data_IF_810414155875
#
_entry.id   IF_810414155875
#
_cell.length_a   1.000
_cell.length_b   1.000
_cell.length_c   1.000
_cell.angle_alpha   90.00
_cell.angle_beta   90.00
_cell.angle_gamma   90.00
#
_symmetry.space_group_name_H-M   'P 1'
#
loop_
_entity.id
_entity.type
_entity.pdbx_description
1 polymer ?
#
# COMPACT_ATOMS: atom_id res chain seq x y z
N UNK A 1 -7.26 26.79 9.49
CA UNK A 1 -7.61 25.44 10.23
C UNK A 1 -6.85 24.21 10.39
N UNK A 2 -6.08 23.31 11.22
CA UNK A 2 -5.05 22.34 11.13
C UNK A 2 -5.15 21.56 10.37
N UNK A 3 -4.37 20.87 9.57
CA UNK A 3 -4.20 19.95 8.36
C UNK A 3 -4.55 18.81 9.37
N UNK A 4 -5.01 18.03 9.17
CA UNK A 4 -5.07 16.30 9.63
C UNK A 4 -3.91 15.43 8.67
N UNK A 5 -3.02 14.14 9.23
CA UNK A 5 -2.13 13.59 8.52
C UNK A 5 -2.88 12.82 7.73
N UNK A 6 -2.76 13.01 6.20
CA UNK A 6 -3.75 12.02 5.10
C UNK A 6 -2.84 11.56 4.55
N UNK A 7 -2.71 10.74 3.12
CA UNK A 7 -2.32 10.25 2.12
C UNK A 7 -3.11 10.12 0.81
N UNK A 8 -2.65 10.44 0.09
CA UNK A 8 -2.93 10.63 -1.35
C UNK A 8 -2.77 9.29 -2.10
N UNK A 9 -3.37 8.76 -2.49
CA UNK A 9 -2.80 7.39 -3.76
C UNK A 9 -3.69 7.84 -4.83
N UNK A 10 -2.42 8.19 -5.68
CA UNK A 10 -2.67 7.80 -7.30
C UNK A 10 -2.36 6.75 -8.05
N UNK A 11 -3.49 5.74 -8.67
CA UNK A 11 -3.05 4.57 -9.63
C UNK A 11 -3.34 5.25 -11.26
N UNK A 12 -2.50 4.64 -11.77
CA UNK A 12 -2.38 5.12 -13.35
C UNK A 12 -1.76 4.02 -14.34
N UNK A 13 -2.81 3.53 -14.84
CA UNK A 13 -2.73 2.92 -15.82
C UNK A 13 -1.25 3.10 -16.84
N UNK A 14 0.04 2.22 -16.66
CA UNK A 14 1.32 2.50 -16.75
C UNK A 14 1.02 3.15 -18.84
N UNK A 15 -0.01 2.47 -19.37
CA UNK A 15 0.10 3.18 -21.16
C UNK A 15 -0.70 4.18 -20.93
N UNK A 16 -1.39 5.08 -19.80
CA UNK A 16 -2.02 5.73 -19.73
C UNK A 16 -3.34 5.18 -20.81
N UNK A 17 -4.17 4.44 -21.00
CA UNK A 17 -5.20 3.85 -21.80
C UNK A 17 -6.29 4.40 -21.03
N UNK A 18 -6.47 4.34 -19.88
CA UNK A 18 -7.22 4.19 -18.89
C UNK A 18 -7.62 5.98 -17.79
N UNK A 19 -8.70 6.32 -17.37
CA UNK A 19 -8.40 6.96 -16.33
C UNK A 19 -8.13 6.94 -15.00
N UNK A 20 -7.23 7.39 -14.39
CA UNK A 20 -6.56 7.29 -13.44
C UNK A 20 -7.75 7.51 -11.91
N UNK A 21 -7.24 6.88 -11.14
CA UNK A 21 -8.03 6.65 -9.82
C UNK A 21 -7.19 7.35 -8.74
N UNK A 22 -8.07 7.69 -7.87
CA UNK A 22 -7.53 8.65 -6.23
C UNK A 22 -8.38 7.99 -5.28
N UNK A 23 -7.24 8.18 -4.28
CA UNK A 23 -7.51 7.42 -3.00
C UNK A 23 -7.02 8.36 -1.98
N UNK A 24 -8.03 8.60 -1.29
CA UNK A 24 -7.62 9.73 -0.16
C UNK A 24 -7.83 8.38 1.68
N UNK A 25 -6.75 8.16 1.87
CA UNK A 25 -6.27 7.80 3.26
C UNK A 25 -6.04 8.81 4.25
N UNK A 26 -6.48 8.02 5.35
CA UNK A 26 -6.19 8.64 7.25
C UNK A 26 -4.60 8.52 7.21
N UNK A 27 -4.03 9.17 7.62
CA UNK A 27 -2.46 9.08 8.02
C UNK A 27 -2.53 7.76 9.24
N UNK A 28 -3.22 7.62 9.73
CA UNK A 28 -2.66 6.60 10.38
C UNK A 28 -3.23 4.95 10.28
N UNK A 29 -3.55 4.93 8.72
CA UNK A 29 -3.70 4.01 8.30
C UNK A 29 -2.57 3.40 7.61
N UNK A 30 -2.46 1.91 7.60
CA UNK A 30 -1.25 0.73 6.85
C UNK A 30 -1.41 0.75 5.58
N UNK A 31 -2.89 0.39 5.80
CA UNK A 31 -3.37 -0.27 3.98
C UNK A 31 -4.97 0.14 3.47
N UNK A 32 -4.77 0.21 2.01
CA UNK A 32 -6.02 0.98 1.64
C UNK A 32 -6.60 -0.57 1.13
N UNK A 33 -7.66 -0.27 0.29
CA UNK A 33 -7.89 -1.45 -0.68
C UNK A 33 -8.24 -1.06 -2.30
N UNK A 34 -7.84 -1.19 -3.27
CA UNK A 34 -8.06 -0.49 -4.53
C UNK A 34 -8.78 -1.46 -5.37
N UNK A 35 -9.85 -1.15 -5.75
CA UNK A 35 -10.80 -1.76 -6.42
C UNK A 35 -11.01 -1.35 -7.83
N UNK A 36 -11.61 -1.85 -8.56
CA UNK A 36 -12.37 -1.52 -10.24
C UNK A 36 -11.17 -1.47 -10.94
N UNK A 37 -10.15 -1.93 -11.03
CA UNK A 37 -8.53 -2.61 -12.06
C UNK A 37 -8.78 -3.16 -12.82
N UNK A 38 -8.67 -3.13 -14.13
CA UNK A 38 -8.48 -4.39 -15.01
C UNK A 38 -7.74 -5.54 -14.88
N UNK A 39 -8.11 -6.69 -15.51
CA UNK A 39 -6.88 -7.61 -15.65
C UNK A 39 -5.85 -7.28 -16.54
N UNK A 40 -5.11 -7.87 -16.30
CA UNK A 40 -3.84 -8.24 -17.06
C UNK A 40 -2.85 -6.66 -17.33
N UNK A 41 -3.12 -5.87 -16.47
CA UNK A 41 -3.00 -4.55 -16.70
C UNK A 41 -2.03 -3.87 -15.66
N UNK A 42 -0.85 -3.10 -16.34
CA UNK A 42 0.09 -2.21 -15.32
C UNK A 42 -0.15 -1.38 -14.91
N UNK A 43 -0.01 -0.78 -13.51
CA UNK A 43 -0.32 0.66 -13.30
C UNK A 43 0.70 0.79 -12.42
N UNK A 44 0.96 1.77 -12.56
CA UNK A 44 1.97 3.10 -11.89
C UNK A 44 1.09 3.64 -10.43
N UNK A 45 1.83 3.07 -9.09
CA UNK A 45 1.22 3.95 -8.32
C UNK A 45 2.27 4.91 -7.50
N UNK A 46 1.63 6.17 -7.28
CA UNK A 46 2.16 6.79 -6.54
C UNK A 46 1.46 7.43 -5.39
N UNK A 47 1.62 7.51 -4.32
CA UNK A 47 1.86 8.02 -2.70
C UNK A 47 2.18 9.02 -2.63
N UNK A 48 1.15 9.85 -2.02
CA UNK A 48 1.90 11.42 -1.51
C UNK A 48 0.97 11.85 0.13
N UNK A 49 2.18 11.87 0.92
CA UNK A 49 1.87 12.19 2.64
C UNK A 49 1.64 13.58 2.96
N UNK A 50 0.46 13.91 3.44
CA UNK A 50 0.63 15.29 4.17
C UNK A 50 -0.05 15.61 5.44
N UNK A 51 1.32 16.08 6.10
CA UNK A 51 1.59 15.84 7.44
C UNK A 51 0.35 17.33 7.87
N UNK A 52 0.82 16.94 9.58
CA UNK A 52 -0.68 18.10 10.05
C UNK A 52 -0.40 19.47 10.01
N UNK A 53 1.05 20.02 9.48
CA UNK A 53 1.63 21.28 9.23
C UNK A 53 1.36 21.40 7.88
N UNK A 54 0.66 20.78 7.20
CA UNK A 54 0.26 20.84 5.47
C UNK A 54 1.37 20.87 4.49
N UNK A 55 2.41 20.05 5.51
CA UNK A 55 3.88 19.93 4.42
C UNK A 55 3.50 18.43 3.36
N UNK A 56 3.50 18.49 2.22
CA UNK A 56 3.71 17.20 1.65
C UNK A 56 5.12 16.18 1.85
N UNK A 57 4.80 15.07 1.66
CA UNK A 57 6.08 13.95 1.75
C UNK A 57 6.59 14.03 0.14
N UNK A 58 8.04 14.16 -0.02
CA UNK A 58 8.10 12.51 -1.25
C UNK A 58 7.22 11.64 -1.68
N UNK A 59 6.94 11.55 -2.55
CA UNK A 59 5.99 10.55 -3.35
C UNK A 59 6.71 9.14 -3.11
N UNK A 60 6.04 8.63 -2.65
CA UNK A 60 6.60 6.75 -2.69
C UNK A 60 5.84 6.28 -3.73
N UNK A 61 6.59 5.97 -5.03
CA UNK A 61 5.95 4.89 -6.13
C UNK A 61 6.33 3.63 -6.42
N UNK A 62 5.45 2.76 -6.98
CA UNK A 62 5.35 1.54 -7.52
C UNK A 62 4.95 1.16 -8.48
N UNK A 63 5.36 -0.24 -9.74
CA UNK A 63 4.74 -0.75 -10.53
C UNK A 63 4.32 -1.76 -9.80
N UNK A 64 2.26 -1.93 -10.55
CA UNK A 64 2.06 -3.39 -10.48
C UNK A 64 1.27 -4.13 -11.16
N UNK A 65 1.74 -5.13 -11.76
CA UNK A 65 0.89 -5.60 -12.36
C UNK A 65 -0.24 -6.53 -12.06
N UNK A 66 -1.40 -6.17 -12.32
CA UNK A 66 -2.83 -7.00 -11.72
C UNK A 66 -3.13 -8.12 -13.07
N UNK A 67 -3.35 -8.78 -12.19
CA UNK A 67 -3.42 -10.42 -13.13
C UNK A 67 -4.76 -11.25 -12.25
N UNK A 68 -5.56 -12.03 -13.17
CA UNK A 68 -6.31 -13.33 -12.25
C UNK A 68 -5.97 -13.77 -11.34
N UNK A 69 -5.64 -13.47 -9.99
CA UNK A 69 -5.04 -14.14 -9.26
C UNK A 69 -6.68 -14.12 -8.74
N UNK A 70 -7.39 -15.95 -8.77
CA UNK A 70 -8.57 -15.91 -8.04
C UNK A 70 -9.74 -16.59 -9.28
N UNK A 71 -9.36 -16.96 -10.56
CA UNK A 71 -10.14 -17.95 -11.08
C UNK A 71 -9.74 -19.34 -11.07
N UNK A 72 -8.18 -19.19 -11.09
CA UNK A 72 -7.61 -20.09 -11.44
C UNK A 72 -6.73 -21.16 -10.16
N UNK A 73 -7.49 -20.39 -8.91
CA UNK A 73 -6.90 -21.13 -7.66
C UNK A 73 -7.07 -22.23 -7.24
N UNK A 74 -8.29 -22.92 -7.84
CA UNK A 74 -8.62 -24.44 -7.74
C UNK A 74 -7.79 -25.74 -8.75
N UNK A 75 -7.01 -24.40 -10.26
CA UNK A 75 -6.43 -25.68 -10.82
C UNK A 75 -4.91 -25.31 -10.85
N UNK A 76 -4.68 -23.89 -9.98
CA UNK A 76 -3.06 -23.94 -9.65
C UNK A 76 -2.02 -24.42 -8.33
N UNK A 77 -2.85 -24.95 -7.68
CA UNK A 77 -2.01 -26.09 -6.77
C UNK A 77 -1.18 -26.20 -7.73
N UNK A 78 -0.31 -27.04 -8.57
CA UNK A 78 0.50 -27.74 -9.69
C UNK A 78 1.91 -26.76 -10.20
N UNK A 79 2.04 -25.89 -9.55
CA UNK A 79 3.18 -24.79 -9.53
C UNK A 79 3.36 -24.07 -8.92
N UNK A 80 3.89 -24.22 -7.30
CA UNK A 80 3.65 -23.96 -6.11
C UNK A 80 5.08 -22.76 -6.35
N UNK A 81 5.55 -23.07 -7.00
CA UNK A 81 7.20 -22.19 -7.38
C UNK A 81 7.12 -21.03 -8.34
N UNK A 82 5.97 -20.45 -9.09
CA UNK A 82 5.81 -19.19 -9.53
C UNK A 82 5.15 -18.24 -8.44
N UNK A 83 4.18 -18.77 -7.65
CA UNK A 83 3.85 -18.00 -6.92
C UNK A 83 4.80 -17.49 -6.14
N UNK A 84 5.71 -18.57 -5.06
CA UNK A 84 6.05 -17.83 -4.39
C UNK A 84 7.88 -17.04 -4.83
N UNK A 85 7.83 -16.89 -6.13
CA UNK A 85 8.75 -16.07 -6.28
C UNK A 85 8.19 -14.36 -6.79
N UNK A 86 7.06 -14.30 -7.80
CA UNK A 86 6.27 -13.46 -7.28
C UNK A 86 5.68 -12.73 -5.95
N UNK A 87 5.73 -13.46 -4.55
CA UNK A 87 5.60 -13.04 -3.12
C UNK A 87 6.87 -12.37 -2.89
N UNK A 88 7.80 -12.98 -3.12
CA UNK A 88 9.07 -12.79 -2.46
C UNK A 88 9.55 -11.29 -3.88
N UNK A 89 9.48 -11.31 -4.91
CA UNK A 89 9.99 -9.80 -5.51
C UNK A 89 8.99 -9.08 -4.99
N UNK A 90 7.77 -9.41 -4.51
CA UNK A 90 7.26 -8.01 -4.15
C UNK A 90 7.77 -7.30 -2.44
N UNK A 91 7.61 -8.98 -1.85
CA UNK A 91 8.77 -8.74 -0.53
C UNK A 91 9.93 -8.45 -0.16
N UNK A 92 10.70 -8.17 -1.90
CA UNK A 92 12.18 -7.69 -2.20
C UNK A 92 12.18 -6.57 -2.27
N UNK A 93 11.20 -6.26 -2.97
CA UNK A 93 11.15 -4.64 -2.95
C UNK A 93 10.22 -3.74 -2.23
N UNK A 94 10.13 -4.32 -0.91
CA UNK A 94 9.19 -3.71 0.20
C UNK A 94 10.38 -4.03 1.66
N UNK A 95 11.57 -4.89 1.30
CA UNK A 95 12.51 -4.54 2.20
C UNK A 95 12.84 -3.40 2.94
N UNK A 96 12.20 -2.90 3.46
CA UNK A 96 12.52 -1.73 4.67
C UNK A 96 11.32 -1.61 5.37
N UNK A 97 10.13 -2.12 5.26
CA UNK A 97 9.55 -2.72 6.66
C UNK A 97 9.15 -3.50 7.22
N UNK A 98 9.10 -3.29 8.79
CA UNK A 98 8.46 -4.22 9.36
C UNK A 98 9.84 -4.88 9.96
N UNK A 99 10.49 -4.28 11.06
CA UNK A 99 11.36 -5.09 12.14
C UNK A 99 11.06 -4.29 13.04
N UNK A 100 10.37 -4.28 14.03
CA UNK A 100 10.31 -3.79 15.11
C UNK A 100 9.07 -4.60 16.23
N UNK A 101 9.58 -4.84 17.07
CA UNK A 101 8.64 -5.60 17.83
C UNK A 101 7.72 -4.63 18.92
N UNK A 102 6.51 -5.56 19.71
CA UNK A 102 5.37 -4.51 20.01
C UNK A 102 5.87 -4.11 21.45
N UNK A 103 5.96 -3.23 21.33
CA UNK A 103 6.43 -2.25 23.00
C UNK A 103 5.07 -2.24 23.57
N UNK A 104 5.05 -3.02 24.82
CA UNK A 104 3.72 -3.50 25.48
C UNK A 104 4.35 -2.75 27.01
N UNK A 105 3.82 -1.67 27.59
CA UNK A 105 3.98 -1.38 28.75
C UNK A 105 3.51 0.17 29.21
N UNK A 106 3.07 -0.06 29.97
CA UNK A 106 2.13 0.90 30.70
C UNK A 106 1.96 2.52 30.84
N UNK A 107 0.83 3.29 30.50
CA UNK A 107 1.14 4.46 31.15
C UNK A 107 -0.07 4.90 31.84
N UNK A 108 0.33 4.57 33.71
CA UNK A 108 -0.51 5.26 34.45
C UNK A 108 0.74 6.36 34.90
N UNK A 109 0.63 7.42 35.05
CA UNK A 109 0.51 8.58 35.38
C UNK A 109 -0.76 8.99 36.64
N UNK A 110 -0.26 8.44 37.94
CA UNK A 110 -1.18 9.28 38.64
C UNK A 110 -0.03 10.51 39.62
N UNK A 111 0.23 11.70 39.41
CA UNK A 111 0.72 12.53 39.86
C UNK A 111 -0.30 13.21 40.85
N UNK A 112 -0.60 12.93 42.11
CA UNK A 112 -1.11 13.80 43.52
C UNK A 112 -0.80 14.02 44.52
N UNK A 113 0.58 14.60 45.25
CA UNK A 113 0.36 14.82 46.73
C UNK A 113 1.70 13.67 47.76
#
# INVERSE_FOLDING_TARGET
AAARNAFVIHVRDSHAAHEPQELTVSGGARSARISGLLDYTGYDINIKGTTSAGVHTEPLTAFVMTGTCLKVWSLFIANLGFCILLCIVATHNSSRFMTDPPVKGPVEAHDMG
#
